data_IF_321425370949
#
_entry.id   IF_321425370949
#
_cell.length_a   1.000
_cell.length_b   1.000
_cell.length_c   1.000
_cell.angle_alpha   90.00
_cell.angle_beta   90.00
_cell.angle_gamma   90.00
#
_symmetry.space_group_name_H-M   'P 1'
#
loop_
_entity.id
_entity.type
_entity.pdbx_description
1 polymer ?
#
# COMPACT_ATOMS: atom_id res chain seq x y z
N UNK A 1 7.86 13.53 -1.06
CA UNK A 1 6.93 13.74 -2.97
C UNK A 1 6.46 12.13 -3.00
N UNK A 2 5.87 12.29 -3.94
CA UNK A 2 4.96 11.26 -4.58
C UNK A 2 5.36 10.84 -5.87
N UNK A 3 5.51 9.91 -6.37
CA UNK A 3 5.70 9.72 -7.78
C UNK A 3 4.77 9.75 -8.98
N UNK A 4 5.08 10.40 -9.37
CA UNK A 4 3.56 10.20 -11.14
C UNK A 4 2.70 9.42 -11.52
N UNK A 5 3.33 8.62 -11.40
CA UNK A 5 2.85 6.66 -11.58
C UNK A 5 2.20 6.41 -10.59
N UNK A 6 2.27 6.09 -9.54
CA UNK A 6 1.51 6.17 -7.79
C UNK A 6 0.22 6.45 -8.30
N UNK A 7 0.24 8.29 -8.70
CA UNK A 7 -1.06 8.91 -8.91
C UNK A 7 -1.58 8.63 -10.42
N UNK A 8 -1.12 8.18 -11.25
CA UNK A 8 -1.61 7.59 -12.12
C UNK A 8 -2.53 6.84 -12.24
N UNK A 9 -2.00 5.47 -11.40
CA UNK A 9 -2.52 4.19 -11.26
C UNK A 9 -4.12 5.03 -10.03
N UNK A 10 -3.92 5.67 -8.88
CA UNK A 10 -4.87 5.92 -8.59
C UNK A 10 -5.89 6.92 -8.88
N UNK A 11 -5.74 7.38 -9.61
CA UNK A 11 -6.50 7.92 -11.32
C UNK A 11 -7.48 7.07 -11.59
N UNK A 12 -7.03 6.15 -12.78
CA UNK A 12 -7.02 5.18 -12.74
C UNK A 12 -8.08 3.84 -12.05
N UNK A 13 -8.39 4.37 -10.55
CA UNK A 13 -8.88 3.41 -9.48
C UNK A 13 -8.07 2.89 -8.71
N UNK A 14 -6.74 2.58 -8.67
CA UNK A 14 -6.32 1.85 -7.96
C UNK A 14 -6.37 2.59 -6.26
N UNK A 15 -6.50 1.59 -5.19
CA UNK A 15 -6.07 2.21 -3.75
C UNK A 15 -4.42 3.12 -3.39
N UNK A 16 -4.47 3.47 -3.10
CA UNK A 16 -2.94 4.58 -2.28
C UNK A 16 -1.78 3.11 -2.14
N UNK A 17 -2.70 1.76 -1.17
CA UNK A 17 -2.15 1.00 -1.14
C UNK A 17 -1.41 -0.07 -2.02
N UNK A 18 -2.32 -0.36 -3.41
CA UNK A 18 -2.62 -0.53 -4.72
C UNK A 18 -0.90 -0.43 -5.58
N UNK A 19 -0.89 1.45 -5.46
CA UNK A 19 -0.33 1.69 -6.56
C UNK A 19 0.86 2.22 -5.95
N UNK A 20 1.07 2.00 -4.84
CA UNK A 20 2.86 2.10 -3.83
C UNK A 20 3.21 0.61 -3.95
N UNK A 21 2.17 -0.34 -3.86
CA UNK A 21 2.61 -1.88 -3.99
C UNK A 21 3.51 -2.00 -5.35
N UNK A 22 2.19 -1.85 -6.65
CA UNK A 22 2.81 -2.04 -7.91
C UNK A 22 4.05 -0.96 -8.85
N UNK A 23 4.31 0.14 -7.72
CA UNK A 23 5.38 1.36 -8.05
C UNK A 23 6.56 0.31 -7.37
N UNK A 24 6.57 -0.21 -6.70
CA UNK A 24 7.80 -0.86 -5.81
C UNK A 24 7.80 -1.81 -6.33
N UNK A 25 6.81 -3.04 -7.19
CA UNK A 25 7.12 -4.28 -8.04
C UNK A 25 6.96 -5.06 -6.81
N UNK A 26 6.29 -5.05 -6.11
CA UNK A 26 5.80 -5.70 -5.01
C UNK A 26 4.71 -6.51 -5.19
N UNK A 27 4.36 -8.12 -4.70
CA UNK A 27 3.34 -8.76 -4.82
C UNK A 27 3.10 -8.48 -3.44
N UNK A 28 1.51 -9.23 -3.37
CA UNK A 28 0.79 -9.01 -2.03
C UNK A 28 1.24 -9.84 -1.03
N UNK A 29 1.99 -10.78 -1.47
CA UNK A 29 2.86 -11.90 -0.58
C UNK A 29 3.72 -11.90 0.42
N UNK A 30 5.15 -10.72 -0.68
CA UNK A 30 5.75 -10.14 -0.47
C UNK A 30 5.92 -9.10 0.68
N UNK A 31 4.67 -8.23 0.08
CA UNK A 31 4.65 -7.36 2.25
C UNK A 31 3.76 -7.86 2.95
N UNK A 32 3.11 -9.04 2.53
CA UNK A 32 2.14 -9.45 3.84
C UNK A 32 3.11 -10.17 5.07
N UNK A 33 4.71 -11.31 3.81
CA UNK A 33 5.91 -11.65 4.60
C UNK A 33 6.27 -10.26 5.75
N UNK A 34 6.55 -9.32 4.98
CA UNK A 34 7.61 -7.77 5.32
C UNK A 34 6.51 -7.47 6.76
N UNK A 35 5.22 -7.99 6.76
CA UNK A 35 3.69 -7.16 7.89
C UNK A 35 3.89 -8.36 8.64
N UNK A 36 4.35 -9.32 8.74
CA UNK A 36 3.77 -10.57 9.36
C UNK A 36 2.62 -11.04 9.46
N UNK A 37 1.83 -10.81 8.10
CA UNK A 37 0.33 -11.42 8.29
C UNK A 37 0.40 -12.88 7.25
N UNK A 38 -0.73 -13.00 6.63
CA UNK A 38 -1.44 -13.89 5.74
C UNK A 38 -1.55 -12.62 4.57
N UNK A 39 -0.84 -13.51 3.27
CA UNK A 39 -1.50 -13.03 1.84
C UNK A 39 -2.77 -12.40 1.86
N UNK A 40 -3.50 -13.79 2.03
CA UNK A 40 -5.14 -12.94 2.19
C UNK A 40 -5.47 -12.02 3.37
N UNK A 41 -4.77 -11.97 4.15
CA UNK A 41 -5.28 -10.65 5.04
C UNK A 41 -4.48 -9.40 4.74
N UNK A 42 -3.65 -9.01 3.72
CA UNK A 42 -2.77 -8.33 2.77
C UNK A 42 -4.27 -7.40 1.90
N UNK A 43 -3.98 -8.86 1.04
CA UNK A 43 -5.22 -8.99 0.12
C UNK A 43 -6.61 -8.20 0.36
N UNK A 44 -6.94 -8.17 1.43
CA UNK A 44 -8.48 -7.11 2.57
C UNK A 44 -7.81 -6.23 2.84
N UNK A 45 -6.80 -5.92 3.05
CA UNK A 45 -6.35 -4.39 3.67
C UNK A 45 -6.01 -3.48 2.31
N UNK A 46 -5.43 -3.88 1.32
CA UNK A 46 -5.45 -3.26 -0.21
C UNK A 46 -6.78 -2.82 -0.58
N UNK A 47 -7.70 -3.54 -0.52
CA UNK A 47 -8.99 -2.94 -1.13
C UNK A 47 -9.92 -1.73 -0.36
N UNK A 48 -9.09 -2.10 1.14
CA UNK A 48 -9.53 -0.74 1.98
C UNK A 48 -8.91 1.00 1.29
N UNK A 49 -10.02 1.67 0.83
CA UNK A 49 -9.65 3.00 0.53
C UNK A 49 -9.18 3.81 1.56
N UNK A 50 -9.45 3.73 2.95
CA UNK A 50 -9.14 4.45 3.81
C UNK A 50 -8.41 3.64 4.90
N UNK A 51 -7.10 3.21 4.73
CA UNK A 51 -7.10 2.11 6.29
C UNK A 51 -7.01 3.24 7.13
N UNK A 52 -7.16 2.56 8.78
CA UNK A 52 -6.98 2.94 9.97
C UNK A 52 -5.29 3.96 10.14
N UNK A 53 -5.01 4.62 10.72
CA UNK A 53 -3.89 5.07 11.16
C UNK A 53 -2.52 3.75 11.31
N UNK A 54 -2.85 3.39 12.14
CA UNK A 54 -1.83 2.03 12.76
C UNK A 54 -1.77 1.24 11.79
N UNK A 55 -2.94 0.76 10.85
CA UNK A 55 -2.44 0.00 9.66
C UNK A 55 -2.24 0.56 8.60
N UNK A 56 -1.88 1.59 8.24
CA UNK A 56 -1.42 2.42 7.80
C UNK A 56 0.29 2.58 7.36
N UNK A 57 0.31 2.90 8.90
CA UNK A 57 1.76 2.91 9.41
C UNK A 57 2.15 2.00 9.26
N UNK A 58 2.01 0.46 9.84
CA UNK A 58 2.38 -0.79 9.33
C UNK A 58 2.94 -0.84 7.79
N UNK A 59 1.36 -0.69 6.75
CA UNK A 59 1.94 -1.00 5.26
C UNK A 59 2.86 0.01 4.97
N UNK A 60 3.13 0.95 5.47
CA UNK A 60 4.07 2.31 4.61
C UNK A 60 5.64 2.03 5.35
N UNK A 61 5.73 1.31 6.32
CA UNK A 61 6.96 0.55 6.94
C UNK A 61 7.33 -0.90 6.67
N UNK A 62 6.21 -1.42 5.63
CA UNK A 62 6.55 -2.82 4.69
C UNK A 62 7.16 -2.07 3.55
N UNK A 63 6.73 -1.04 2.91
CA UNK A 63 6.42 -0.07 1.85
C UNK A 63 8.21 0.18 1.85
N UNK A 64 9.11 0.71 3.17
CA UNK A 64 9.79 1.47 3.46
C UNK A 64 9.48 2.82 2.95
N UNK A 65 8.17 3.22 3.05
CA UNK A 65 7.57 4.82 2.70
C UNK A 65 6.83 5.32 3.61
N UNK A 66 6.84 6.57 4.00
CA UNK A 66 6.03 7.38 5.59
C UNK A 66 4.44 6.83 5.08
N UNK A 67 3.28 7.14 5.99
CA UNK A 67 2.43 6.89 6.19
C UNK A 67 1.48 8.21 5.33
N UNK A 68 2.23 9.53 4.92
CA UNK A 68 1.47 10.30 4.83
C UNK A 68 1.79 10.20 3.04
N UNK A 69 2.31 9.26 2.65
CA UNK A 69 2.07 8.81 1.40
C UNK A 69 1.24 7.92 0.74
N UNK A 70 0.79 7.67 2.06
CA UNK A 70 -0.58 6.75 1.64
C UNK A 70 -1.98 7.25 1.90
N UNK A 71 -1.78 9.31 2.00
CA UNK A 71 -2.84 9.59 2.84
C UNK A 71 -3.69 10.22 1.13
N UNK A 72 -3.42 9.82 0.32
CA UNK A 72 -4.13 10.29 -1.07
C UNK A 72 -5.41 10.66 -0.82
#
# INVERSE_FOLDING_TARGET
MIPHEVVSLIVDGATPIRAWREHLSLTQDEVAKRMGISQPAFAQQETVAKPRRATREKIAAAFGITANQLEL
#
